data_IF_170484938722
#
_entry.id   IF_170484938722
#
_cell.length_a   1.000
_cell.length_b   1.000
_cell.length_c   1.000
_cell.angle_alpha   90.00
_cell.angle_beta   90.00
_cell.angle_gamma   90.00
#
_symmetry.space_group_name_H-M   'P 1'
#
loop_
_entity.id
_entity.type
_entity.pdbx_description
1 polymer ?
#
# COMPACT_ATOMS: atom_id res chain seq x y z
N UNK A 1 -6.89 16.10 -3.01
CA UNK A 1 -5.82 16.31 -2.14
C UNK A 1 -5.97 16.22 -0.59
N UNK A 2 -7.17 17.00 0.27
CA UNK A 2 -7.23 17.12 1.74
C UNK A 2 -7.58 15.33 2.41
N UNK A 3 -8.08 14.95 1.78
CA UNK A 3 -8.50 13.24 1.65
C UNK A 3 -6.91 12.47 2.28
N UNK A 4 -6.51 12.14 0.49
CA UNK A 4 -5.44 11.62 0.75
C UNK A 4 -4.12 11.80 1.38
N UNK A 5 -3.67 13.06 1.27
CA UNK A 5 -2.61 13.46 2.42
C UNK A 5 -3.10 13.10 4.29
N UNK A 6 -4.72 13.24 4.54
CA UNK A 6 -4.95 12.32 5.56
C UNK A 6 -4.53 11.26 5.68
N UNK A 7 -5.11 10.80 4.82
CA UNK A 7 -4.78 8.74 4.54
C UNK A 7 -3.06 8.57 4.70
N UNK A 8 -2.39 9.04 4.17
CA UNK A 8 -1.29 9.20 4.32
C UNK A 8 -0.26 9.08 5.53
N UNK A 9 -1.39 10.35 6.14
CA UNK A 9 -0.63 10.55 7.90
C UNK A 9 -1.56 9.93 8.10
N UNK A 10 -2.17 9.23 8.33
CA UNK A 10 -3.19 7.92 9.14
C UNK A 10 -2.62 6.87 8.61
N UNK A 11 -1.40 6.67 8.22
CA UNK A 11 -1.21 5.21 7.40
C UNK A 11 0.65 5.20 7.99
N UNK A 12 1.40 6.37 8.50
CA UNK A 12 2.09 6.67 8.34
C UNK A 12 3.33 5.85 8.88
N UNK A 13 2.82 5.10 10.10
CA UNK A 13 3.10 3.85 10.88
C UNK A 13 2.92 2.47 10.42
N UNK A 14 2.18 2.36 9.80
CA UNK A 14 1.84 1.10 8.93
C UNK A 14 2.97 0.13 8.37
N UNK A 15 2.79 -0.77 7.85
CA UNK A 15 3.76 -1.45 7.20
C UNK A 15 3.59 -1.24 5.44
N UNK A 16 4.83 -1.28 4.71
CA UNK A 16 4.84 -0.90 3.30
C UNK A 16 5.50 -1.56 2.58
N UNK A 17 5.29 -2.21 1.27
CA UNK A 17 6.61 -2.66 0.24
C UNK A 17 6.79 -2.39 -0.60
N UNK A 18 7.37 -2.61 -1.25
CA UNK A 18 7.57 -2.23 -2.79
C UNK A 18 6.75 -2.48 -4.12
N UNK A 19 6.22 -3.49 -3.53
CA UNK A 19 5.07 -4.01 -4.24
C UNK A 19 4.22 -3.30 -4.23
N UNK A 20 3.91 -2.57 -3.49
CA UNK A 20 2.27 -1.36 -3.55
C UNK A 20 2.91 -0.41 -4.30
N UNK A 21 4.31 -0.02 -4.74
CA UNK A 21 4.58 1.40 -5.50
C UNK A 21 3.70 2.06 -6.56
N UNK A 22 3.01 0.79 -7.48
CA UNK A 22 2.40 1.06 -8.36
C UNK A 22 1.15 1.53 -8.02
N UNK A 23 0.44 0.70 -7.08
CA UNK A 23 -1.27 1.00 -6.91
C UNK A 23 -0.93 2.78 -6.20
N UNK A 24 -0.08 2.74 -5.05
CA UNK A 24 0.45 3.82 -4.19
C UNK A 24 0.27 5.03 -5.61
N UNK A 25 1.31 5.07 -6.25
CA UNK A 25 1.33 6.16 -7.17
C UNK A 25 0.34 6.20 -8.01
N UNK A 26 -0.22 5.66 -8.58
CA UNK A 26 -1.69 5.66 -9.61
C UNK A 26 -2.25 6.08 -8.55
N UNK A 27 -2.94 6.13 -7.00
CA UNK A 27 -3.58 7.02 -6.32
C UNK A 27 -3.18 8.00 -5.93
N UNK A 28 -2.04 8.71 -6.28
CA UNK A 28 -2.13 9.86 -6.01
C UNK A 28 -1.49 10.85 -6.77
N UNK A 29 -1.25 10.69 -8.03
CA UNK A 29 -1.57 11.46 -9.41
C UNK A 29 -3.36 11.07 -9.82
N UNK A 30 -4.23 10.20 -9.30
CA UNK A 30 -5.37 10.13 -9.98
C UNK A 30 -5.29 9.52 -11.40
N UNK A 31 -4.49 8.44 -11.54
CA UNK A 31 -4.26 7.87 -12.88
C UNK A 31 -4.63 6.26 -12.28
N UNK A 32 -6.34 6.01 -12.18
CA UNK A 32 -5.96 4.61 -11.96
C UNK A 32 -6.14 3.81 -13.16
N UNK A 33 -5.89 2.38 -13.36
CA UNK A 33 -5.61 1.62 -14.61
C UNK A 33 -6.97 -0.15 -14.15
N UNK A 34 -6.69 -0.09 -15.27
CA UNK A 34 -7.76 -1.76 -15.11
C UNK A 34 -6.85 -2.55 -14.60
N UNK A 35 -5.68 -2.29 -14.11
CA UNK A 35 -4.44 -2.92 -13.44
C UNK A 35 -4.89 -2.45 -11.16
N UNK A 36 -5.37 -1.48 -11.19
CA UNK A 36 -5.28 -0.71 -10.47
C UNK A 36 -5.75 -1.49 -9.15
N UNK A 37 -5.24 -1.52 -7.81
CA UNK A 37 -6.02 -2.63 -6.56
C UNK A 37 -6.21 -1.24 -5.98
N UNK A 38 -7.15 -0.69 -4.92
CA UNK A 38 -7.40 0.51 -4.10
C UNK A 38 -7.09 -0.78 -2.46
N UNK A 39 -6.72 -1.91 -2.78
CA UNK A 39 -6.31 -2.42 -0.96
C UNK A 39 -4.80 -2.10 -0.83
N UNK A 40 -4.10 -2.11 -2.24
CA UNK A 40 -2.98 -1.92 -2.71
C UNK A 40 -2.45 -0.62 -2.35
N UNK A 41 -3.05 0.26 -2.44
CA UNK A 41 -2.71 1.67 -2.41
C UNK A 41 -2.86 2.14 -0.99
N UNK A 42 -1.50 2.43 -0.96
CA UNK A 42 -1.60 3.38 0.62
C UNK A 42 -2.11 4.26 1.14
N UNK A 43 -2.28 5.52 -0.08
CA UNK A 43 -3.50 6.38 0.29
C UNK A 43 -4.55 6.43 0.11
N UNK A 44 -5.25 4.84 -0.40
CA UNK A 44 -6.54 4.80 -0.52
C UNK A 44 -6.97 4.43 1.44
N UNK A 45 -8.44 4.55 1.01
CA UNK A 45 -9.41 4.44 2.16
C UNK A 45 -9.40 2.99 2.41
N UNK A 46 -9.06 2.26 1.61
CA UNK A 46 -9.39 0.62 1.64
C UNK A 46 -8.09 -0.35 1.89
N UNK A 47 -7.05 0.56 2.16
CA UNK A 47 -5.72 0.07 2.67
C UNK A 47 -5.88 -0.86 4.16
N UNK A 48 -5.76 -1.86 4.08
CA UNK A 48 -5.84 -2.65 5.26
C UNK A 48 -4.88 -3.77 5.68
N UNK A 49 -3.52 -3.97 5.16
CA UNK A 49 -2.59 -4.51 5.28
C UNK A 49 -1.90 -4.41 6.77
N UNK A 50 -1.87 -5.47 7.32
CA UNK A 50 -0.66 -5.40 8.32
C UNK A 50 0.50 -6.61 8.61
N UNK A 51 1.70 -6.96 9.31
CA UNK A 51 2.45 -7.50 9.44
C UNK A 51 2.53 -8.93 8.92
N UNK A 52 1.10 -9.46 9.19
CA UNK A 52 1.03 -10.47 9.61
C UNK A 52 0.01 -11.13 7.47
N UNK A 53 -0.09 -10.09 7.22
CA UNK A 53 -0.97 -9.96 5.77
C UNK A 53 -0.08 -9.48 4.98
N UNK A 54 0.72 -8.75 4.84
CA UNK A 54 1.61 -7.74 4.05
C UNK A 54 2.28 -8.98 3.11
N UNK A 55 2.90 -8.62 2.54
CA UNK A 55 3.74 -9.55 0.98
C UNK A 55 4.67 -8.99 0.63
N UNK A 56 5.90 -9.35 0.04
CA UNK A 56 6.88 -8.65 -0.97
C UNK A 56 7.14 -9.76 -1.84
N UNK A 57 8.26 -9.09 -2.89
CA UNK A 57 8.93 -9.88 -3.57
C UNK A 57 7.56 -10.42 -4.58
N UNK A 58 6.39 -9.59 -5.40
CA UNK A 58 5.87 -10.04 -6.02
C UNK A 58 4.60 -10.99 -5.34
N UNK A 59 4.55 -10.57 -4.30
CA UNK A 59 3.71 -11.59 -3.44
C UNK A 59 3.92 -12.44 -2.32
N UNK A 60 5.42 -12.86 -3.25
CA UNK A 60 6.03 -14.67 -2.99
C UNK A 60 6.47 -14.69 -1.34
N UNK A 61 6.75 -13.45 -0.66
CA UNK A 61 7.06 -13.63 0.87
C UNK A 61 6.41 -12.87 1.33
N UNK A 62 6.16 -13.41 2.71
CA UNK A 62 5.33 -12.45 4.00
C UNK A 62 6.61 -11.52 4.67
N UNK A 63 6.12 -10.38 4.69
CA UNK A 63 7.02 -9.40 5.26
C UNK A 63 7.05 -10.13 6.89
N UNK A 64 6.40 -11.07 7.51
CA UNK A 64 6.78 -11.77 8.76
C UNK A 64 8.08 -12.57 8.50
N UNK A 65 8.70 -12.95 7.37
CA UNK A 65 10.04 -13.31 7.06
C UNK A 65 11.07 -12.65 7.31
N UNK A 66 10.87 -11.32 7.36
CA UNK A 66 11.96 -10.15 7.13
C UNK A 66 12.50 -10.33 8.90
N UNK A 67 13.45 -10.88 9.06
CA UNK A 67 14.18 -10.78 10.64
C UNK A 67 15.27 -9.53 10.88
N UNK A 68 15.00 -8.36 11.38
CA UNK A 68 15.84 -7.61 11.66
C UNK A 68 17.23 -8.30 12.64
#
# INVERSE_FOLDING_TARGET
MLRMSQMLENNREKYFTNDMFYDTLCGLIDAPSNRYDAEQDFSSAEYKFNRETLTTMLGQHKLTEDRK
#
